data_IF_504709969622
#
_entry.id   IF_504709969622
#
_cell.length_a   1.000
_cell.length_b   1.000
_cell.length_c   1.000
_cell.angle_alpha   90.00
_cell.angle_beta   90.00
_cell.angle_gamma   90.00
#
_symmetry.space_group_name_H-M   'P 1'
#
loop_
_entity.id
_entity.type
_entity.pdbx_description
1 polymer ?
#
# COMPACT_ATOMS: atom_id res chain seq x y z
N UNK A 1 -5.60 18.97 -4.13
CA UNK A 1 -6.85 18.94 -4.75
C UNK A 1 -7.75 19.69 -2.87
N UNK A 2 -8.12 20.53 -3.27
CA UNK A 2 -8.64 21.02 -2.19
C UNK A 2 -10.52 20.62 -2.40
N UNK A 3 -11.47 20.17 -1.00
CA UNK A 3 -12.35 19.94 -1.11
C UNK A 3 -13.28 21.20 -0.46
N UNK A 4 -13.98 21.77 -1.31
CA UNK A 4 -15.24 22.42 -0.64
C UNK A 4 -16.49 22.54 -1.21
N UNK A 5 -17.32 22.43 -0.31
CA UNK A 5 -18.82 22.20 -0.32
C UNK A 5 -18.72 20.75 -0.93
N UNK A 6 -18.12 19.23 -1.10
CA UNK A 6 -18.41 18.22 -1.55
C UNK A 6 -17.62 18.01 -2.87
N UNK A 7 -17.00 19.20 -3.50
CA UNK A 7 -16.41 19.42 -4.85
C UNK A 7 -14.72 19.67 -4.52
N UNK A 8 -13.96 18.44 -5.26
CA UNK A 8 -12.62 18.62 -5.05
C UNK A 8 -12.04 19.14 -6.34
N UNK A 9 -11.58 20.61 -5.94
CA UNK A 9 -10.93 21.78 -7.15
C UNK A 9 -9.52 21.52 -7.01
N UNK A 10 -8.88 21.34 -8.65
CA UNK A 10 -7.86 21.94 -9.06
C UNK A 10 -7.24 23.36 -8.60
N UNK A 11 -5.81 22.61 -8.12
CA UNK A 11 -5.77 24.18 -6.94
C UNK A 11 -4.53 25.34 -7.51
N UNK A 12 -4.68 25.51 -8.70
CA UNK A 12 -3.94 26.39 -9.25
C UNK A 12 -4.69 27.90 -9.40
N UNK A 13 -5.77 28.07 -8.96
CA UNK A 13 -6.52 29.70 -8.69
C UNK A 13 -7.44 29.06 -7.94
N UNK A 14 -7.32 29.27 -6.64
CA UNK A 14 -8.40 29.89 -5.67
C UNK A 14 -8.70 30.93 -5.70
N UNK A 15 -10.06 31.64 -6.25
CA UNK A 15 -10.33 32.81 -6.54
C UNK A 15 -10.92 33.10 -5.11
N UNK A 16 -10.22 34.46 -3.71
CA UNK A 16 -10.98 34.46 -2.92
C UNK A 16 -12.35 34.84 -3.26
N UNK A 17 -13.06 34.71 -2.16
CA UNK A 17 -14.56 35.14 -2.25
C UNK A 17 -15.18 35.79 -0.81
N UNK A 18 -15.41 36.67 -0.49
CA UNK A 18 -15.83 37.58 0.57
C UNK A 18 -14.84 37.84 1.35
N UNK A 19 -14.80 38.14 3.27
CA UNK A 19 -13.63 38.45 3.23
C UNK A 19 -12.40 38.19 3.18
N UNK A 20 -12.25 37.36 2.03
CA UNK A 20 -10.50 36.83 2.43
C UNK A 20 -9.46 37.69 1.18
N UNK A 21 -8.78 38.07 1.67
CA UNK A 21 -7.92 39.03 0.84
C UNK A 21 -7.14 38.19 -0.26
N UNK A 22 -6.33 37.50 0.65
CA UNK A 22 -5.81 36.40 -0.25
C UNK A 22 -5.67 34.82 0.27
N UNK A 23 -5.07 33.86 -0.41
CA UNK A 23 -4.93 32.44 -0.30
C UNK A 23 -3.69 32.19 -0.27
N UNK A 24 -2.85 31.36 0.67
CA UNK A 24 -1.64 30.95 -0.10
C UNK A 24 -1.35 29.60 0.56
N UNK A 25 -1.06 28.58 -0.63
CA UNK A 25 -1.17 27.08 -0.19
C UNK A 25 0.26 26.65 -0.24
N UNK A 26 0.83 26.07 0.93
CA UNK A 26 1.98 25.46 1.55
C UNK A 26 1.92 23.80 1.01
N UNK A 27 2.67 23.21 -0.12
CA UNK A 27 2.60 21.86 0.15
C UNK A 27 3.38 21.35 1.12
N UNK A 28 3.13 20.32 2.17
CA UNK A 28 4.47 19.74 3.40
C UNK A 28 4.34 18.22 2.37
N UNK A 29 5.03 17.12 2.54
CA UNK A 29 5.60 15.95 2.74
C UNK A 29 3.87 15.29 4.03
N UNK A 30 3.70 15.70 4.87
CA UNK A 30 2.78 15.32 5.61
C UNK A 30 1.36 16.23 5.47
N UNK A 31 1.13 17.21 5.46
CA UNK A 31 -0.10 17.95 5.72
C UNK A 31 0.20 19.19 4.45
N UNK A 32 -0.94 19.66 3.82
CA UNK A 32 -1.09 20.87 3.13
C UNK A 32 -1.02 22.40 4.24
N UNK A 33 -1.02 23.76 4.09
CA UNK A 33 -0.60 24.07 4.93
C UNK A 33 -1.78 25.27 4.03
N UNK A 34 -3.15 25.77 4.32
CA UNK A 34 -3.71 26.92 4.10
C UNK A 34 -3.71 27.77 4.86
N UNK A 35 -3.00 29.39 4.28
CA UNK A 35 -2.83 30.59 5.08
C UNK A 35 -3.62 31.12 4.43
N UNK A 36 -4.74 32.29 4.59
CA UNK A 36 -6.04 32.88 4.67
C UNK A 36 -5.28 34.42 5.38
N UNK A 37 -5.32 35.23 4.46
CA UNK A 37 -5.60 36.69 4.97
C UNK A 37 -7.02 37.49 4.51
N UNK A 38 -7.60 38.00 5.83
CA UNK A 38 -8.69 38.39 6.08
C UNK A 38 -8.55 39.48 6.32
N UNK A 39 -10.33 40.36 5.41
CA UNK A 39 -10.19 41.51 5.57
C UNK A 39 -10.62 42.11 6.62
N UNK A 40 -11.09 41.54 7.73
CA UNK A 40 -11.79 41.71 8.87
C UNK A 40 -11.73 40.56 10.03
N UNK A 41 -10.49 40.64 10.81
CA UNK A 41 -10.65 39.51 12.12
C UNK A 41 -11.56 39.63 12.61
N UNK A 42 -12.20 40.46 13.45
CA UNK A 42 -13.07 40.96 14.58
C UNK A 42 -13.94 39.67 14.68
N UNK A 43 -14.41 38.56 13.74
CA UNK A 43 -15.22 37.45 14.05
C UNK A 43 -14.77 36.34 14.60
N UNK A 44 -13.46 36.32 14.76
CA UNK A 44 -12.19 34.78 14.86
C UNK A 44 -11.35 34.93 15.50
N UNK A 45 -11.03 36.23 16.81
CA UNK A 45 -9.88 36.58 17.34
C UNK A 45 -9.51 35.08 18.56
N UNK A 46 -7.90 35.13 18.36
CA UNK A 46 -6.69 36.13 18.92
C UNK A 46 -5.48 36.16 18.20
N UNK A 47 -5.25 35.98 16.98
CA UNK A 47 -4.16 36.46 16.70
C UNK A 47 -4.09 37.59 15.29
N UNK A 48 -3.30 38.01 14.78
CA UNK A 48 -3.04 39.51 13.96
C UNK A 48 -3.48 38.66 12.24
N UNK A 49 -4.35 39.63 11.65
CA UNK A 49 -4.25 39.13 10.43
C UNK A 49 -4.71 37.52 9.43
N UNK A 50 -3.98 36.85 10.32
CA UNK A 50 -4.24 35.50 10.08
C UNK A 50 -4.48 34.07 10.08
N UNK A 51 -5.40 32.88 9.64
CA UNK A 51 -5.84 32.01 9.96
C UNK A 51 -5.18 30.82 9.00
N UNK A 52 -4.81 29.97 9.91
CA UNK A 52 -3.93 29.03 9.03
C UNK A 52 -4.83 27.31 9.76
N UNK A 53 -4.89 26.82 8.53
CA UNK A 53 -5.99 25.48 8.95
C UNK A 53 -4.75 24.40 8.38
N UNK A 54 -4.92 23.48 9.27
CA UNK A 54 -3.64 22.14 8.54
C UNK A 54 -5.24 21.14 8.35
N UNK A 55 -5.04 20.94 7.16
CA UNK A 55 -5.44 19.78 6.78
C UNK A 55 -4.41 18.41 6.88
N UNK A 56 -4.56 17.43 7.58
CA UNK A 56 -3.88 16.11 7.07
C UNK A 56 -4.47 15.52 6.30
N UNK A 57 -3.73 15.55 5.13
CA UNK A 57 -3.65 14.86 4.16
C UNK A 57 -2.98 13.32 4.45
N UNK A 58 -3.84 12.46 4.55
CA UNK A 58 -3.68 11.00 4.74
C UNK A 58 -2.30 10.54 4.68
N UNK A 59 -1.57 9.50 5.90
CA UNK A 59 -0.11 9.28 5.88
C UNK A 59 0.12 8.68 4.16
N UNK A 60 1.11 9.51 4.23
CA UNK A 60 1.89 8.93 2.94
C UNK A 60 2.55 7.43 2.72
N UNK A 61 2.46 6.80 2.23
CA UNK A 61 3.32 5.59 2.50
C UNK A 61 4.74 5.38 1.97
N UNK A 62 5.43 5.62 3.35
CA UNK A 62 6.87 5.63 3.58
C UNK A 62 7.45 4.43 3.46
N UNK A 63 6.93 2.97 3.56
CA UNK A 63 7.33 1.71 3.83
C UNK A 63 6.18 1.09 3.52
N UNK A 64 6.64 -0.06 2.47
CA UNK A 64 6.18 -1.43 1.67
C UNK A 64 7.13 -2.36 1.91
N UNK A 65 6.47 -3.41 2.81
CA UNK A 65 7.07 -4.56 2.77
C UNK A 65 6.13 -5.49 1.27
N UNK A 66 7.51 -6.01 0.74
CA UNK A 66 7.16 -7.28 -0.16
C UNK A 66 7.43 -8.84 0.28
N UNK A 67 6.26 -9.63 0.46
CA UNK A 67 6.72 -10.88 -0.11
C UNK A 67 6.47 -12.12 -0.56
N UNK A 68 7.28 -12.42 -1.13
CA UNK A 68 7.79 -13.52 -2.24
C UNK A 68 6.98 -14.19 -1.48
N UNK A 69 5.94 -15.06 -1.84
CA UNK A 69 5.17 -16.11 -1.49
C UNK A 69 6.16 -17.66 -1.16
N UNK A 70 5.88 -18.78 -0.30
CA UNK A 70 6.59 -20.40 -0.28
C UNK A 70 8.68 -19.69 0.05
N UNK A 71 9.09 -20.89 -1.05
CA UNK A 71 10.81 -20.66 -0.85
C UNK A 71 11.31 -21.62 0.17
N UNK A 72 12.49 -22.07 0.25
CA UNK A 72 13.38 -23.05 0.66
C UNK A 72 12.50 -24.66 0.17
N UNK A 73 12.70 -25.15 1.32
CA UNK A 73 11.51 -26.44 1.40
C UNK A 73 10.31 -26.53 0.63
N UNK A 74 9.68 -25.44 0.66
CA UNK A 74 8.34 -25.16 0.34
C UNK A 74 8.27 -24.13 -1.23
N UNK A 75 7.99 -25.03 -2.12
CA UNK A 75 7.76 -25.00 -3.52
C UNK A 75 7.12 -24.41 -4.39
N UNK A 76 5.92 -23.84 -2.96
CA UNK A 76 4.36 -23.71 -3.52
C UNK A 76 3.55 -24.82 -4.86
N UNK A 77 2.58 -24.22 -5.58
CA UNK A 77 2.56 -24.23 -6.45
C UNK A 77 3.71 -25.07 -7.79
N UNK A 78 3.69 -26.18 -8.27
CA UNK A 78 4.18 -26.77 -9.58
C UNK A 78 3.76 -26.33 -10.88
N UNK A 79 3.83 -25.61 -11.57
CA UNK A 79 3.98 -25.63 -13.06
C UNK A 79 3.21 -26.74 -13.83
N UNK A 80 2.39 -27.27 -14.45
CA UNK A 80 3.12 -28.14 -15.77
C UNK A 80 4.11 -28.77 -16.61
N UNK A 81 5.09 -27.46 -16.67
CA UNK A 81 6.38 -27.67 -17.61
C UNK A 81 7.65 -27.43 -16.31
N UNK A 82 7.40 -27.29 -14.51
CA UNK A 82 8.27 -28.05 -13.66
C UNK A 82 8.38 -25.89 -13.72
N UNK A 83 8.30 -24.86 -13.42
CA UNK A 83 8.29 -23.83 -13.17
C UNK A 83 7.65 -24.19 -11.63
N UNK A 84 8.34 -23.77 -10.65
CA UNK A 84 7.92 -23.48 -9.08
C UNK A 84 7.44 -21.63 -8.62
N UNK A 85 6.16 -21.88 -7.77
CA UNK A 85 5.87 -21.18 -7.82
C UNK A 85 6.77 -19.95 -6.50
N UNK A 86 7.18 -20.45 -5.65
CA UNK A 86 8.64 -19.96 -5.27
C UNK A 86 9.40 -18.53 -5.43
N UNK A 87 10.10 -19.46 -6.89
CA UNK A 87 11.01 -18.89 -7.97
C UNK A 87 10.10 -17.56 -9.14
N UNK A 88 9.12 -18.28 -9.24
CA UNK A 88 8.11 -16.93 -9.79
C UNK A 88 7.88 -15.73 -8.99
N UNK A 89 7.73 -16.59 -7.73
CA UNK A 89 7.00 -15.22 -6.85
C UNK A 89 8.29 -14.19 -6.26
N UNK A 90 9.71 -14.77 -6.04
CA UNK A 90 10.82 -14.10 -5.71
C UNK A 90 11.40 -12.99 -7.07
N UNK A 91 10.94 -13.74 -8.50
CA UNK A 91 11.36 -12.45 -9.89
C UNK A 91 10.37 -11.58 -9.70
N UNK A 92 8.92 -12.01 -9.60
CA UNK A 92 7.97 -10.67 -9.94
C UNK A 92 8.81 -9.66 -8.30
N UNK A 93 8.78 -10.58 -7.08
CA UNK A 93 8.71 -9.01 -5.78
C UNK A 93 10.17 -8.23 -6.54
N UNK A 94 11.58 -9.19 -6.71
CA UNK A 94 12.66 -8.07 -7.12
C UNK A 94 12.26 -7.16 -8.44
N UNK A 95 11.83 -7.71 -9.50
CA UNK A 95 11.16 -6.26 -10.35
C UNK A 95 10.23 -5.39 -9.66
N UNK A 96 9.29 -6.04 -8.67
CA UNK A 96 8.50 -4.37 -8.20
C UNK A 96 9.12 -3.91 -7.16
N UNK A 97 10.01 -4.42 -6.18
CA UNK A 97 10.84 -3.27 -5.36
C UNK A 97 11.97 -2.87 -6.25
N UNK A 98 12.46 -2.94 -7.41
CA UNK A 98 13.52 -2.45 -8.50
C UNK A 98 12.35 -1.00 -8.86
N UNK A 99 11.35 -1.21 -9.28
CA UNK A 99 10.39 -0.40 -10.35
C UNK A 99 10.04 0.81 -9.14
N UNK A 100 9.51 -0.07 -7.51
CA UNK A 100 9.01 0.84 -6.78
C UNK A 100 9.92 2.06 -6.51
N UNK A 101 11.41 1.63 -5.85
CA UNK A 101 12.50 2.43 -5.40
C UNK A 101 12.72 3.54 -6.71
N UNK A 102 12.94 2.76 -7.75
CA UNK A 102 13.25 3.81 -9.35
C UNK A 102 12.34 4.80 -9.50
N UNK A 103 10.93 4.48 -9.72
CA UNK A 103 9.78 5.56 -9.89
C UNK A 103 9.42 6.66 -8.68
N UNK A 104 9.81 5.98 -7.28
CA UNK A 104 8.79 6.49 -6.18
C UNK A 104 9.61 6.29 -5.19
N UNK A 105 9.65 7.60 -4.08
CA UNK A 105 9.94 7.83 -3.31
C UNK A 105 9.94 7.21 -1.87
N UNK A 106 9.84 5.87 -1.93
CA UNK A 106 9.07 4.82 -1.52
C UNK A 106 10.50 3.77 -1.10
N UNK A 107 10.37 3.69 0.36
CA UNK A 107 11.68 2.59 0.96
C UNK A 107 10.53 0.97 0.52
N UNK A 108 11.33 0.31 0.39
CA UNK A 108 11.05 -0.62 -0.22
C UNK A 108 11.67 -1.85 1.03
N UNK A 109 11.06 -2.97 1.70
CA UNK A 109 12.08 -4.14 2.22
C UNK A 109 11.21 -5.90 1.59
N UNK A 110 12.11 -6.42 1.62
CA UNK A 110 11.35 -7.80 0.93
C UNK A 110 12.01 -8.62 2.36
N UNK A 111 10.72 -9.96 2.18
CA UNK A 111 10.55 -10.62 3.59
C UNK A 111 11.63 -11.48 2.94
N UNK A 112 11.82 -12.38 1.73
CA UNK A 112 13.01 -13.30 1.24
C UNK A 112 13.75 -12.16 0.13
N UNK A 113 15.08 -12.03 0.31
CA UNK A 113 15.71 -11.95 -1.30
C UNK A 113 16.59 -13.24 -2.06
N UNK A 114 16.01 -14.31 -1.30
CA UNK A 114 17.05 -15.46 -1.69
C UNK A 114 15.99 -16.64 -1.43
N UNK A 115 16.18 -17.68 -2.18
CA UNK A 115 15.63 -19.04 -2.02
C UNK A 115 15.33 -19.66 -0.57
N UNK A 116 14.69 -19.09 0.35
CA UNK A 116 14.50 -19.74 1.76
C UNK A 116 13.10 -19.30 2.29
N UNK A 117 13.01 -20.77 3.14
CA UNK A 117 12.01 -20.81 3.54
C UNK A 117 11.80 -19.69 5.17
N UNK A 118 9.98 -19.39 4.89
CA UNK A 118 10.17 -18.03 6.27
C UNK A 118 8.79 -18.73 6.51
N UNK A 119 7.99 -18.59 8.03
CA UNK A 119 6.86 -19.32 8.29
C UNK A 119 5.84 -17.72 8.39
N UNK A 120 5.06 -17.68 8.23
CA UNK A 120 3.81 -17.21 7.98
C UNK A 120 4.16 -16.12 9.20
N UNK A 121 3.77 -16.22 10.43
CA UNK A 121 4.22 -15.45 11.44
C UNK A 121 5.65 -15.14 11.65
N UNK A 122 6.64 -15.13 10.68
CA UNK A 122 7.95 -14.22 10.27
C UNK A 122 7.63 -13.49 8.89
N UNK A 123 7.49 -13.38 8.17
CA UNK A 123 6.62 -12.78 6.99
C UNK A 123 6.05 -11.83 7.68
N UNK A 124 5.00 -11.90 8.17
CA UNK A 124 4.17 -10.90 9.21
C UNK A 124 4.66 -9.75 10.00
N UNK A 125 5.67 -11.09 10.91
CA UNK A 125 6.66 -10.07 12.06
C UNK A 125 7.64 -8.96 11.50
N UNK A 126 8.46 -9.33 10.14
CA UNK A 126 8.44 -8.19 9.33
C UNK A 126 8.14 -6.69 9.28
N UNK A 127 7.53 -7.04 8.82
CA UNK A 127 6.10 -6.13 7.92
C UNK A 127 5.58 -5.50 10.08
N UNK A 128 5.43 -5.86 10.78
CA UNK A 128 4.89 -5.21 12.09
C UNK A 128 6.59 -4.34 12.70
N UNK A 129 7.51 -5.32 12.73
CA UNK A 129 8.73 -4.65 13.21
C UNK A 129 8.73 -3.43 12.45
N UNK A 130 9.56 -3.32 11.62
CA UNK A 130 9.40 -2.38 10.70
C UNK A 130 8.57 -0.99 10.20
N UNK A 131 7.28 -1.18 11.27
CA UNK A 131 5.98 -0.49 11.09
C UNK A 131 5.45 -0.33 9.84
N UNK A 132 5.69 -0.85 8.73
CA UNK A 132 5.60 -1.03 7.32
C UNK A 132 3.58 -0.24 6.89
N UNK A 133 4.04 0.53 6.09
CA UNK A 133 2.46 1.13 6.11
C UNK A 133 1.39 -0.04 4.78
N UNK A 134 1.82 -0.45 4.05
CA UNK A 134 1.80 -1.70 3.40
C UNK A 134 2.31 -2.89 3.31
N UNK A 135 1.74 -4.03 3.15
CA UNK A 135 2.24 -5.26 3.24
C UNK A 135 1.66 -5.96 2.11
N UNK A 136 2.62 -5.98 1.01
CA UNK A 136 1.99 -6.76 -0.32
C UNK A 136 2.78 -8.37 -0.36
N UNK A 137 1.83 -9.20 -0.33
CA UNK A 137 1.97 -10.54 -0.80
C UNK A 137 1.89 -11.12 -2.64
N UNK A 138 2.88 -11.91 -2.89
CA UNK A 138 2.84 -12.25 -4.09
C UNK A 138 2.70 -13.80 -4.19
N UNK A 139 1.75 -14.67 -4.66
CA UNK A 139 1.20 -15.49 -5.25
C UNK A 139 1.26 -16.01 -6.42
N UNK A 140 1.36 -16.63 -7.14
CA UNK A 140 1.17 -17.48 -8.54
C UNK A 140 -0.26 -18.56 -8.24
N UNK A 141 -1.14 -18.43 -7.68
CA UNK A 141 -1.92 -19.54 -7.86
C UNK A 141 -2.37 -20.43 -8.64
N UNK A 142 -2.25 -21.82 -8.28
CA UNK A 142 -2.61 -22.86 -9.44
C UNK A 142 -4.16 -23.54 -9.27
N UNK A 143 -5.18 -23.68 -10.32
CA UNK A 143 -5.76 -24.43 -10.02
C UNK A 143 -6.20 -25.69 -10.53
N UNK A 144 -6.63 -26.84 -9.53
CA UNK A 144 -6.50 -27.80 -9.95
C UNK A 144 -7.67 -28.06 -10.71
N UNK A 145 -8.97 -27.50 -10.80
CA UNK A 145 -10.40 -27.55 -11.05
C UNK A 145 -10.55 -27.51 -12.89
N UNK A 146 -9.61 -26.81 -13.66
CA UNK A 146 -9.15 -26.39 -14.60
C UNK A 146 -8.06 -25.53 -15.53
N UNK A 147 -7.18 -26.35 -16.17
CA UNK A 147 -6.25 -25.68 -16.58
C UNK A 147 -6.65 -24.39 -17.52
N UNK A 148 -7.82 -24.04 -17.52
CA UNK A 148 -8.26 -23.12 -18.74
C UNK A 148 -7.79 -21.62 -17.67
N UNK A 149 -8.08 -21.72 -16.70
CA UNK A 149 -8.27 -20.52 -15.37
C UNK A 149 -6.71 -19.24 -15.95
N UNK A 150 -6.75 -18.35 -16.42
CA UNK A 150 -6.06 -17.46 -16.67
C UNK A 150 -6.54 -16.19 -16.01
N UNK A 151 -5.62 -15.46 -14.99
CA UNK A 151 -5.99 -13.95 -14.62
C UNK A 151 -5.21 -13.24 -13.41
N UNK A 152 -5.65 -12.45 -12.74
CA UNK A 152 -4.70 -12.02 -11.26
C UNK A 152 -6.35 -11.82 -10.85
N UNK A 153 -5.27 -12.03 -9.23
CA UNK A 153 -6.28 -11.87 -8.14
C UNK A 153 -5.91 -11.08 -7.16
N UNK A 154 -6.78 -10.24 -6.36
CA UNK A 154 -5.98 -9.22 -5.41
C UNK A 154 -6.90 -9.96 -4.15
N UNK A 155 -5.98 -9.84 -3.08
CA UNK A 155 -6.57 -10.09 -1.90
C UNK A 155 -6.94 -9.37 -0.83
N UNK A 156 -7.67 -8.65 -0.14
CA UNK A 156 -7.19 -7.79 1.68
C UNK A 156 -7.42 -8.02 1.97
N UNK A 157 -7.25 -7.76 3.22
CA UNK A 157 -7.73 -8.97 4.64
C UNK A 157 -9.16 -8.57 4.64
N UNK A 158 -9.96 -9.56 4.48
CA UNK A 158 -11.29 -9.72 4.94
C UNK A 158 -11.44 -10.82 4.66
N UNK A 159 -13.06 -11.92 5.29
CA UNK A 159 -13.04 -13.07 5.58
C UNK A 159 -13.58 -13.51 3.96
N UNK A 160 -12.95 -14.93 3.63
CA UNK A 160 -13.25 -15.14 2.25
C UNK A 160 -14.81 -15.84 1.90
N UNK A 161 -15.16 -14.94 0.94
CA UNK A 161 -16.46 -14.66 0.71
C UNK A 161 -16.95 -15.81 -0.51
N UNK A 162 -16.08 -16.22 -1.21
CA UNK A 162 -15.99 -17.45 -2.17
C UNK A 162 -15.81 -18.37 -1.45
N UNK A 163 -16.12 -19.84 -2.80
CA UNK A 163 -15.20 -21.13 -2.31
C UNK A 163 -13.84 -20.86 -2.77
N UNK A 164 -13.61 -20.28 -4.09
CA UNK A 164 -12.64 -20.24 -4.38
C UNK A 164 -11.44 -19.36 -3.70
N UNK A 165 -11.67 -18.56 -2.61
CA UNK A 165 -10.86 -17.58 -2.25
C UNK A 165 -11.03 -18.33 -0.75
N UNK A 166 -11.97 -19.57 -0.60
CA UNK A 166 -11.63 -20.23 0.58
C UNK A 166 -10.12 -21.24 0.32
N UNK A 167 -10.73 -21.86 -1.14
CA UNK A 167 -9.41 -22.98 -1.16
C UNK A 167 -8.06 -22.22 -1.32
N UNK A 168 -7.94 -20.62 -1.95
CA UNK A 168 -6.38 -20.31 -2.04
C UNK A 168 -6.44 -19.75 -0.96
N UNK A 169 -6.93 -19.76 0.50
CA UNK A 169 -6.67 -19.28 1.58
C UNK A 169 -6.18 -20.55 1.89
N UNK A 170 -6.49 -21.73 2.23
CA UNK A 170 -6.48 -23.29 3.07
C UNK A 170 -5.22 -23.33 2.32
N UNK A 171 -4.88 -23.41 0.93
CA UNK A 171 -3.80 -23.48 0.02
C UNK A 171 -2.64 -22.94 0.53
N UNK A 172 -2.73 -21.74 0.86
CA UNK A 172 -1.94 -20.75 1.39
C UNK A 172 -1.43 -21.11 3.02
N UNK A 173 -2.85 -21.30 3.71
CA UNK A 173 -2.10 -21.71 5.21
C UNK A 173 -1.37 -22.88 5.23
N UNK A 174 -1.67 -23.97 4.13
CA UNK A 174 -0.92 -25.35 4.07
C UNK A 174 0.57 -25.15 4.33
N UNK A 175 1.30 -24.06 3.75
CA UNK A 175 2.58 -23.73 4.20
C UNK A 175 2.88 -23.55 5.82
N UNK A 176 1.53 -23.75 7.06
CA UNK A 176 1.81 -24.45 8.28
C UNK A 176 2.22 -25.49 8.67
N UNK A 177 2.44 -26.15 8.03
CA UNK A 177 2.92 -27.40 7.98
C UNK A 177 4.67 -27.40 8.26
N UNK A 178 5.43 -26.50 8.14
CA UNK A 178 6.68 -26.56 7.58
C UNK A 178 6.82 -25.67 8.93
N UNK A 179 5.63 -24.89 9.49
CA UNK A 179 5.97 -24.38 10.89
C UNK A 179 6.21 -25.76 11.91
N UNK A 180 7.41 -25.78 12.88
CA UNK A 180 7.55 -27.05 13.13
C UNK A 180 7.03 -26.93 14.91
#
# INVERSE_FOLDING_TARGET
LVEIDGQYKKTERLKPVGSVASVKVSRFNTYTSLEFEVEDINAYLEREKEVVLYHKISKQVQLIVIDPGHGGIDPGAVGKKGLYEKDANLGIAKFLRTYITDSLNVKVIMTREKDKYLSLKARTNIANRNSADLFVSIHCNASAKTAKMTGFETYFLSEARTTEARAVAMRENASLKFDG
#
